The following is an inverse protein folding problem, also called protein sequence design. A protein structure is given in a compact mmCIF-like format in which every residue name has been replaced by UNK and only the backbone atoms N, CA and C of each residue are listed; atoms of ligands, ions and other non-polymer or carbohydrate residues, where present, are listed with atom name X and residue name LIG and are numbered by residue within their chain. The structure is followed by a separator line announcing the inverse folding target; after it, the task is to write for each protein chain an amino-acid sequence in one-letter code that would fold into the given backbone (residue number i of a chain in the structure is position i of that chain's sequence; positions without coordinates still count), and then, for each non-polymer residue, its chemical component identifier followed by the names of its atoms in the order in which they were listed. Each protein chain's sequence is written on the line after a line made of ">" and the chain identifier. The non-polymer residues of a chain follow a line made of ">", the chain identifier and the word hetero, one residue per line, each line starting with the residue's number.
data_IF_768030318989
#
_entry.id   IF_768030318989
#
_cell.length_a   1.000
_cell.length_b   1.000
_cell.length_c   1.000
_cell.angle_alpha   90.00
_cell.angle_beta   90.00
_cell.angle_gamma   90.00
#
_symmetry.space_group_name_H-M   'P 1'
#
loop_
_entity.id
_entity.type
_entity.pdbx_description
1 polymer ?
#
# COMPACT_ATOMS: atom_id res chain seq x y z
N UNK A 1 69.52 4.33 -26.84
CA UNK A 1 68.14 4.76 -26.82
C UNK A 1 66.67 4.25 -27.47
N UNK A 2 66.94 3.40 -28.42
CA UNK A 2 65.55 2.81 -29.18
C UNK A 2 64.74 1.78 -28.97
N UNK A 3 65.51 1.07 -27.63
CA UNK A 3 65.07 -0.34 -27.20
C UNK A 3 64.27 -0.30 -25.68
N UNK A 4 64.57 0.99 -24.92
CA UNK A 4 63.70 1.42 -24.05
C UNK A 4 62.07 1.67 -24.27
N UNK A 5 61.80 2.55 -25.43
CA UNK A 5 60.38 3.57 -25.78
C UNK A 5 59.92 1.85 -26.44
N UNK A 6 60.14 0.54 -26.73
CA UNK A 6 59.66 -0.58 -27.31
C UNK A 6 58.86 -0.92 -26.55
N UNK A 7 59.75 -1.59 -24.82
CA UNK A 7 59.02 -1.99 -23.65
C UNK A 7 58.04 -1.04 -23.43
N UNK A 8 58.00 0.26 -23.36
CA UNK A 8 56.99 1.23 -22.75
C UNK A 8 55.60 1.04 -23.44
N UNK A 9 55.75 1.28 -24.72
CA UNK A 9 55.08 1.02 -25.63
C UNK A 9 53.87 -0.82 -25.56
N UNK A 10 54.47 -2.00 -25.13
CA UNK A 10 54.10 -2.67 -24.95
C UNK A 10 53.39 -2.85 -23.70
N UNK A 11 54.17 -2.00 -22.71
CA UNK A 11 53.70 -2.17 -20.98
C UNK A 11 51.83 -1.18 -21.15
N UNK A 12 52.15 -0.76 -21.89
CA UNK A 12 50.67 0.57 -22.20
C UNK A 12 49.56 -0.31 -23.11
N UNK A 13 49.70 -1.44 -23.80
CA UNK A 13 48.95 -2.18 -24.70
C UNK A 13 48.24 -3.33 -24.21
N UNK A 14 48.98 -3.78 -22.70
CA UNK A 14 48.41 -4.74 -21.84
C UNK A 14 47.38 -4.08 -20.43
N UNK A 15 47.55 -2.68 -20.18
CA UNK A 15 46.81 -2.76 -19.64
C UNK A 15 45.41 -1.61 -19.70
N UNK A 16 45.06 -2.12 -21.18
CA UNK A 16 44.27 -1.85 -22.15
C UNK A 16 42.72 -2.54 -22.02
N UNK A 17 43.20 -3.55 -21.71
CA UNK A 17 42.02 -5.16 -22.10
C UNK A 17 41.85 -5.79 -20.72
N UNK A 18 41.66 -5.38 -19.30
CA UNK A 18 40.87 -5.69 -18.30
C UNK A 18 39.68 -4.61 -18.44
N UNK A 19 38.56 -4.47 -18.93
CA UNK A 19 37.20 -4.30 -18.99
C UNK A 19 36.81 -4.94 -17.87
N UNK A 20 35.96 -4.58 -17.01
CA UNK A 20 35.15 -5.33 -16.26
C UNK A 20 34.25 -6.32 -17.13
N UNK A 21 34.33 -7.46 -17.26
CA UNK A 21 33.17 -8.34 -17.30
C UNK A 21 32.20 -7.88 -16.70
N UNK A 22 31.64 -7.10 -16.68
CA UNK A 22 30.08 -7.16 -16.09
C UNK A 22 29.40 -8.46 -15.80
N UNK A 23 29.58 -9.00 -15.16
CA UNK A 23 28.89 -10.76 -14.74
C UNK A 23 27.75 -10.39 -15.14
N UNK A 24 27.54 -11.75 -16.40
CA UNK A 24 25.77 -11.48 -16.53
C UNK A 24 24.82 -12.27 -15.38
N UNK A 25 23.99 -11.33 -15.43
CA UNK A 25 22.81 -11.95 -14.68
C UNK A 25 22.86 -13.36 -14.53
N UNK A 26 23.29 -14.02 -13.54
CA UNK A 26 22.92 -15.68 -13.28
C UNK A 26 21.64 -16.31 -13.21
N UNK A 27 21.00 -17.48 -14.17
CA UNK A 27 19.97 -17.80 -14.26
C UNK A 27 19.86 -19.01 -12.74
N UNK A 28 18.73 -18.82 -12.46
CA UNK A 28 18.52 -19.56 -11.22
C UNK A 28 17.68 -20.51 -11.05
N UNK A 29 17.51 -21.67 -10.86
CA UNK A 29 16.07 -22.98 -10.85
C UNK A 29 15.37 -22.77 -9.33
N UNK A 30 14.65 -22.26 -8.90
CA UNK A 30 13.68 -22.66 -7.58
C UNK A 30 12.14 -23.48 -8.02
N UNK A 31 12.36 -24.40 -7.39
CA UNK A 31 10.96 -24.89 -7.06
C UNK A 31 9.52 -23.62 -6.46
N UNK A 32 9.08 -23.58 -7.55
CA UNK A 32 7.94 -22.13 -7.12
C UNK A 32 6.50 -22.85 -6.73
N UNK A 33 5.98 -22.84 -5.30
CA UNK A 33 4.80 -23.14 -5.21
C UNK A 33 4.06 -21.84 -4.73
N UNK A 34 3.08 -21.75 -5.21
CA UNK A 34 1.93 -20.57 -5.49
C UNK A 34 1.06 -21.13 -4.13
N UNK A 35 0.61 -20.65 -2.95
CA UNK A 35 -0.74 -21.44 -2.70
C UNK A 35 -0.81 -23.07 -2.50
N UNK A 36 0.71 -23.11 -2.11
CA UNK A 36 0.33 -24.82 -1.66
C UNK A 36 -0.05 -25.46 -3.25
N UNK A 37 0.02 -24.82 -4.89
CA UNK A 37 0.50 -25.53 -5.78
C UNK A 37 1.65 -25.21 -6.68
N UNK A 38 2.44 -26.55 -7.20
CA UNK A 38 3.56 -26.09 -7.49
C UNK A 38 3.20 -25.32 -9.20
N UNK A 39 4.24 -24.29 -9.43
CA UNK A 39 3.72 -23.44 -10.58
C UNK A 39 5.27 -23.35 -10.90
N UNK A 40 5.92 -24.46 -11.43
CA UNK A 40 7.15 -23.62 -11.68
C UNK A 40 7.21 -23.32 -13.20
N UNK A 41 7.72 -21.75 -13.28
CA UNK A 41 7.42 -21.08 -14.46
C UNK A 41 8.48 -21.81 -15.86
N UNK A 42 7.73 -21.63 -16.78
CA UNK A 42 8.87 -22.08 -17.85
C UNK A 42 10.08 -20.99 -18.19
N UNK A 43 10.07 -19.78 -17.81
CA UNK A 43 11.27 -18.73 -17.81
C UNK A 43 12.30 -19.15 -16.48
N UNK A 44 13.33 -19.10 -16.99
CA UNK A 44 14.58 -19.07 -15.22
C UNK A 44 13.95 -17.81 -14.73
N UNK A 45 14.40 -17.81 -13.76
CA UNK A 45 14.49 -16.60 -12.91
C UNK A 45 16.31 -16.06 -12.76
N UNK A 46 16.30 -14.67 -12.70
CA UNK A 46 17.50 -14.36 -12.45
C UNK A 46 17.98 -13.82 -11.08
N UNK A 47 19.55 -13.74 -10.50
CA UNK A 47 19.72 -13.93 -9.67
C UNK A 47 20.99 -12.51 -10.20
N UNK A 48 20.51 -11.39 -9.90
CA UNK A 48 21.44 -10.46 -9.87
C UNK A 48 21.39 -9.51 -8.48
N UNK A 49 23.11 -8.97 -7.93
CA UNK A 49 23.14 -8.74 -6.66
C UNK A 49 22.73 -9.29 -5.84
N UNK A 50 22.40 -10.23 -5.42
CA UNK A 50 21.45 -11.21 -4.23
C UNK A 50 19.91 -11.28 -4.55
N UNK A 51 19.79 -10.41 -5.35
CA UNK A 51 18.33 -10.39 -5.31
C UNK A 51 17.62 -11.23 -6.38
N UNK A 52 16.40 -11.65 -6.22
CA UNK A 52 15.73 -12.55 -7.49
C UNK A 52 14.62 -11.63 -8.02
N UNK A 53 14.69 -12.17 -9.85
CA UNK A 53 14.18 -11.40 -10.79
C UNK A 53 13.21 -12.16 -11.02
N UNK A 54 11.67 -12.16 -11.41
CA UNK A 54 11.05 -12.64 -11.79
C UNK A 54 10.64 -12.51 -13.37
N UNK A 55 9.88 -13.24 -13.93
CA UNK A 55 9.58 -12.82 -15.25
C UNK A 55 7.85 -12.35 -15.11
N UNK A 56 7.77 -10.81 -15.29
CA UNK A 56 6.49 -10.67 -14.22
C UNK A 56 5.17 -11.36 -14.90
N UNK A 57 4.87 -11.32 -15.88
CA UNK A 57 4.68 -11.61 -17.05
C UNK A 57 3.64 -13.23 -16.91
N UNK A 58 4.35 -13.97 -16.30
CA UNK A 58 4.60 -15.65 -15.63
C UNK A 58 3.70 -15.42 -14.35
N UNK A 59 4.18 -14.36 -13.29
CA UNK A 59 4.52 -14.75 -11.97
C UNK A 59 2.62 -13.81 -11.79
N UNK A 60 2.66 -12.63 -12.65
CA UNK A 60 1.27 -12.05 -12.49
C UNK A 60 0.12 -12.73 -13.24
N UNK A 61 0.14 -12.92 -14.10
CA UNK A 61 -0.62 -13.86 -15.20
C UNK A 61 -1.24 -15.31 -13.94
N UNK A 62 -0.33 -15.98 -12.94
CA UNK A 62 -0.38 -17.13 -12.34
C UNK A 62 -1.19 -16.88 -10.81
N UNK A 63 -1.41 -15.52 -10.48
CA UNK A 63 -1.68 -14.65 -9.11
C UNK A 63 -2.97 -14.43 -9.78
N UNK A 64 -3.51 -13.95 -10.91
CA UNK A 64 -4.41 -13.75 -11.54
C UNK A 64 -5.07 -12.25 -11.93
N UNK A 65 -3.77 -11.24 -12.50
CA UNK A 65 -3.81 -10.62 -13.06
C UNK A 65 -4.18 -10.48 -14.72
N UNK A 66 -5.58 -10.00 -15.03
CA UNK A 66 -6.55 -10.07 -16.12
C UNK A 66 -5.60 -9.94 -17.09
N UNK A 67 -4.58 -9.10 -16.87
CA UNK A 67 -4.22 -8.42 -18.30
C UNK A 67 -3.00 -7.81 -18.18
N UNK A 68 -1.49 -7.78 -19.13
CA UNK A 68 -0.11 -7.86 -18.59
C UNK A 68 0.17 -6.85 -20.32
N UNK A 69 0.39 -5.66 -20.40
CA UNK A 69 0.56 -4.94 -21.43
C UNK A 69 2.03 -4.00 -21.43
N UNK A 70 2.69 -4.03 -22.08
CA UNK A 70 4.13 -3.59 -22.60
C UNK A 70 3.70 -2.22 -23.43
N UNK A 71 4.14 -0.96 -23.47
CA UNK A 71 3.78 0.31 -24.04
C UNK A 71 5.71 0.25 -24.27
N UNK A 72 6.16 0.64 -25.25
CA UNK A 72 7.47 0.36 -25.88
C UNK A 72 8.01 1.83 -25.86
N UNK A 73 7.06 2.77 -26.06
CA UNK A 73 7.01 4.44 -26.54
C UNK A 73 7.11 5.46 -25.16
N UNK A 74 6.67 4.74 -24.11
CA UNK A 74 6.73 5.19 -22.99
C UNK A 74 7.69 4.51 -21.90
N UNK A 75 8.20 3.06 -22.07
CA UNK A 75 8.22 2.49 -21.75
C UNK A 75 7.99 2.18 -20.70
N UNK A 76 6.65 1.53 -20.56
CA UNK A 76 5.69 1.53 -19.09
C UNK A 76 5.28 -0.32 -19.35
N UNK A 77 4.88 -0.50 -18.17
CA UNK A 77 3.83 -1.73 -18.43
C UNK A 77 3.03 -1.60 -17.62
N UNK A 78 1.95 -2.03 -17.71
CA UNK A 78 0.61 -1.96 -17.06
C UNK A 78 -0.09 -3.18 -17.01
N UNK A 79 -0.27 -3.38 -15.81
CA UNK A 79 -0.68 -4.93 -15.20
C UNK A 79 -2.16 -4.48 -14.69
N UNK A 80 -3.16 -5.20 -14.96
CA UNK A 80 -4.73 -5.32 -14.65
C UNK A 80 -4.67 -6.15 -13.46
N UNK A 81 -5.08 -5.82 -12.46
CA UNK A 81 -5.55 -6.62 -10.99
C UNK A 81 -6.30 -6.20 -10.57
N UNK A 82 -7.63 -6.57 -10.54
CA UNK A 82 -8.67 -6.25 -10.21
C UNK A 82 -9.10 -5.93 -8.51
N UNK A 83 -8.55 -6.91 -7.57
CA UNK A 83 -8.56 -6.99 -6.31
C UNK A 83 -7.31 -6.16 -5.39
N UNK A 84 -6.85 -4.95 -6.90
CA UNK A 84 -5.33 -4.37 -5.85
C UNK A 84 -6.06 -2.84 -5.03
N UNK A 85 -7.48 -2.66 -5.08
CA UNK A 85 -7.58 -1.69 -4.22
C UNK A 85 -8.80 -2.43 -2.94
N UNK A 86 -8.78 -3.52 -2.86
CA UNK A 86 -9.20 -4.50 -1.87
C UNK A 86 -8.26 -5.19 -1.08
N UNK A 87 -7.59 -5.35 -1.32
CA UNK A 87 -6.00 -5.24 -0.97
C UNK A 87 -5.74 -4.49 0.16
N UNK A 88 -5.36 -3.20 -0.50
CA UNK A 88 -5.11 -1.76 0.21
C UNK A 88 -5.74 -1.66 1.21
N UNK A 89 -7.44 -1.48 0.56
CA UNK A 89 -8.40 -1.46 2.27
C UNK A 89 -8.41 -2.46 3.16
N UNK A 90 -7.66 -3.51 3.03
CA UNK A 90 -7.19 -4.87 4.13
C UNK A 90 -6.34 -4.66 4.77
N UNK A 91 -5.14 -4.24 3.86
CA UNK A 91 -3.83 -3.60 4.65
C UNK A 91 -4.17 -2.45 5.21
N UNK A 92 -5.25 -1.30 5.00
CA UNK A 92 -5.55 0.06 5.51
C UNK A 92 -5.96 -0.41 7.01
N UNK A 93 -7.11 -1.46 6.85
CA UNK A 93 -7.43 -1.83 8.25
C UNK A 93 -6.90 -2.27 9.26
N UNK A 94 -5.66 -3.55 8.89
CA UNK A 94 -4.67 -3.86 9.25
C UNK A 94 -3.80 -3.15 10.33
N UNK A 95 -2.90 -2.04 9.41
CA UNK A 95 -2.55 -1.16 10.13
C UNK A 95 -2.84 -0.06 11.08
N UNK A 96 -4.08 -0.03 10.42
CA UNK A 96 -4.50 1.45 11.11
C UNK A 96 -4.98 0.63 12.73
N UNK A 97 -5.56 -0.62 12.79
CA UNK A 97 -5.55 -1.72 14.14
C UNK A 97 -4.78 -1.90 15.14
N UNK A 98 -3.77 -2.00 14.50
CA UNK A 98 -2.05 -2.13 14.95
C UNK A 98 -1.40 -1.17 15.62
N UNK A 99 -1.86 -0.13 14.57
CA UNK A 99 -0.85 1.32 15.07
C UNK A 99 -1.13 1.79 16.52
N UNK A 100 -0.19 1.47 17.46
CA UNK A 100 -0.26 1.80 19.17
C UNK A 100 0.16 3.19 19.26
N UNK A 101 0.85 4.00 18.18
CA UNK A 101 1.10 5.13 18.75
C UNK A 101 0.37 6.53 18.47
N UNK A 102 -1.01 6.89 19.25
CA UNK A 102 -1.09 8.19 18.72
C UNK A 102 -1.86 8.74 20.27
N UNK A 103 -2.01 9.71 20.09
CA UNK A 103 -2.34 11.01 21.22
C UNK A 103 -3.85 10.64 21.37
N UNK A 104 -4.82 10.07 20.42
CA UNK A 104 -5.66 9.55 20.67
C UNK A 104 -6.43 7.96 20.60
N UNK A 105 -6.53 7.31 21.50
CA UNK A 105 -6.75 6.05 21.21
C UNK A 105 -7.77 5.10 20.87
N UNK A 106 -7.30 3.84 19.75
CA UNK A 106 -8.66 3.12 19.50
C UNK A 106 -9.69 3.32 20.58
N UNK A 107 -10.89 2.64 20.44
CA UNK A 107 -11.82 2.29 20.95
C UNK A 107 -11.25 0.92 21.90
N UNK A 108 -11.17 0.56 23.23
CA UNK A 108 -10.65 0.02 23.78
C UNK A 108 -10.80 -1.70 23.23
N UNK A 109 -12.09 -2.34 22.70
CA UNK A 109 -12.54 -3.87 22.25
C UNK A 109 -11.84 -3.32 20.70
N UNK A 110 -11.05 -2.89 20.53
CA UNK A 110 -10.72 -2.75 19.13
C UNK A 110 -9.06 -2.36 19.44
N UNK A 111 -8.56 -2.75 20.57
CA UNK A 111 -6.87 -2.72 21.29
C UNK A 111 -6.34 -4.23 21.21
N UNK A 112 -5.56 -4.09 21.32
CA UNK A 112 -4.85 -5.64 20.99
C UNK A 112 -4.92 -6.68 20.49
N UNK A 113 -6.35 -6.92 19.46
CA UNK A 113 -6.41 -7.48 18.59
C UNK A 113 -5.41 -8.63 18.13
N UNK A 114 -5.34 -9.94 17.81
CA UNK A 114 -4.48 -10.53 17.55
C UNK A 114 -4.46 -10.95 15.58
N UNK A 115 -4.25 -9.76 15.02
CA UNK A 115 -4.23 -9.70 14.22
C UNK A 115 -3.34 -10.30 13.27
N UNK A 116 -3.43 -10.77 11.95
CA UNK A 116 -2.15 -11.18 10.97
C UNK A 116 -1.25 -9.77 10.66
N UNK A 117 -0.11 -10.28 10.73
CA UNK A 117 0.67 -9.35 10.46
C UNK A 117 1.39 -9.83 8.70
N UNK A 118 1.07 -8.65 8.07
CA UNK A 118 1.54 -8.66 6.55
C UNK A 118 3.23 -7.57 6.70
N UNK A 119 4.36 -8.35 6.20
CA UNK A 119 5.53 -7.57 5.90
C UNK A 119 5.03 -6.54 5.12
N UNK A 120 4.69 -5.16 5.66
CA UNK A 120 4.79 -4.26 4.54
C UNK A 120 6.24 -4.09 4.44
N UNK A 121 6.23 -3.98 3.06
CA UNK A 121 7.65 -3.94 2.49
C UNK A 121 7.87 -2.38 2.94
N UNK A 122 9.23 -2.70 3.60
CA UNK A 122 9.77 -1.27 3.50
C UNK A 122 11.22 -1.67 3.25
N UNK A 123 11.33 -2.07 2.61
CA UNK A 123 13.29 -2.48 2.18
C UNK A 123 13.09 -1.51 0.44
N UNK A 124 13.65 -0.58 0.88
CA UNK A 124 13.70 0.46 -0.90
C UNK A 124 14.21 -0.83 -1.28
N UNK A 125 13.73 -0.79 -2.81
CA UNK A 125 14.18 -2.09 -3.67
C UNK A 125 15.84 -1.53 -4.28
N UNK A 126 16.18 -2.35 -4.82
CA UNK A 126 17.50 -2.42 -5.05
C UNK A 126 17.33 -1.20 -6.27
N UNK A 127 18.28 -0.20 -6.77
CA UNK A 127 18.34 0.13 -7.92
C UNK A 127 19.34 -0.35 -8.93
N UNK A 128 19.01 -1.51 -9.87
CA UNK A 128 19.86 -1.48 -10.64
C UNK A 128 19.94 -0.88 -12.08
N UNK A 129 19.05 -0.02 -12.01
CA UNK A 129 18.83 1.14 -13.32
C UNK A 129 19.07 2.44 -12.71
N UNK A 130 19.54 3.64 -13.09
CA UNK A 130 19.45 4.90 -12.74
C UNK A 130 17.99 5.41 -13.47
N UNK A 131 17.38 5.13 -14.69
CA UNK A 131 16.11 5.22 -15.37
C UNK A 131 15.01 4.06 -15.04
N UNK A 132 14.27 4.50 -14.37
CA UNK A 132 13.26 3.72 -14.34
C UNK A 132 11.85 3.55 -15.22
N UNK A 133 11.71 2.28 -14.93
CA UNK A 133 10.56 1.81 -16.63
C UNK A 133 9.46 2.42 -15.37
N UNK A 134 8.29 2.65 -16.32
CA UNK A 134 7.24 2.71 -15.55
C UNK A 134 5.81 1.29 -15.26
N UNK A 135 5.31 1.78 -14.26
CA UNK A 135 4.24 0.35 -13.70
C UNK A 135 2.83 0.95 -13.39
N UNK A 136 2.10 0.51 -14.57
CA UNK A 136 0.52 1.37 -14.21
C UNK A 136 -0.25 -0.37 -13.93
N UNK A 137 -0.58 0.25 -12.36
CA UNK A 137 -1.20 -1.09 -11.86
C UNK A 137 -2.89 -0.68 -12.26
N UNK A 138 -3.81 -1.18 -12.97
CA UNK A 138 -4.99 -0.78 -13.26
C UNK A 138 -6.14 -1.90 -11.93
N UNK A 139 -6.89 -1.17 -11.76
CA UNK A 139 -8.42 -1.99 -11.14
C UNK A 139 -9.28 -1.67 -11.50
N UNK A 140 -10.33 -1.64 -12.08
CA UNK A 140 -11.51 -1.13 -12.69
C UNK A 140 -11.25 -0.32 -13.48
N UNK A 141 -11.64 1.30 -13.18
CA UNK A 141 -11.40 2.41 -14.11
C UNK A 141 -10.13 3.22 -13.59
N UNK A 142 -9.25 2.90 -12.35
CA UNK A 142 -8.45 3.36 -11.59
C UNK A 142 -7.14 3.11 -12.42
N UNK A 143 -6.21 3.90 -11.89
CA UNK A 143 -4.92 3.57 -12.84
C UNK A 143 -3.75 4.19 -11.14
N UNK A 144 -2.48 3.41 -10.66
CA UNK A 144 -1.73 4.03 -9.97
C UNK A 144 -0.65 3.68 -11.12
N UNK A 145 0.05 4.90 -11.00
CA UNK A 145 1.39 5.05 -11.34
C UNK A 145 2.56 4.45 -10.35
N UNK A 146 3.61 3.60 -10.49
CA UNK A 146 5.05 3.27 -10.35
C UNK A 146 5.86 3.74 -11.18
N UNK A 147 7.40 3.41 -10.18
CA UNK A 147 8.44 3.49 -10.94
C UNK A 147 8.94 2.33 -10.32
N UNK A 148 9.71 1.36 -11.49
CA UNK A 148 10.33 0.18 -11.20
C UNK A 148 11.63 0.64 -11.56
N UNK A 149 12.89 -0.26 -10.81
CA UNK A 149 14.28 0.33 -10.92
C UNK A 149 15.03 -0.53 -10.73
N UNK A 150 14.48 -1.81 -10.42
CA UNK A 150 14.68 -3.14 -10.00
C UNK A 150 14.17 -4.59 -10.97
N UNK A 151 14.23 -3.88 -12.32
CA UNK A 151 14.39 -4.49 -13.44
C UNK A 151 15.33 -5.26 -14.05
N UNK A 152 15.24 -6.19 -15.19
CA UNK A 152 15.88 -6.47 -16.21
C UNK A 152 15.07 -6.81 -17.67
N UNK A 153 16.01 -6.64 -18.38
CA UNK A 153 14.89 -7.03 -19.88
C UNK A 153 15.91 -8.67 -20.46
N UNK A 154 15.40 -9.30 -20.62
CA UNK A 154 15.98 -10.68 -21.23
C UNK A 154 15.42 -10.82 -22.64
N UNK A 155 15.63 -11.52 -23.76
CA UNK A 155 15.00 -11.73 -24.59
C UNK A 155 13.70 -11.59 -24.66
N UNK A 156 13.47 -10.15 -24.39
CA UNK A 156 12.38 -9.50 -25.12
C UNK A 156 11.27 -9.95 -23.31
N UNK A 157 11.65 -10.16 -22.45
CA UNK A 157 10.81 -10.88 -21.24
C UNK A 157 11.13 -10.05 -20.23
N UNK A 158 10.31 -9.19 -19.69
CA UNK A 158 10.50 -8.27 -18.57
C UNK A 158 10.40 -8.79 -16.75
N UNK A 159 11.42 -8.80 -16.35
CA UNK A 159 12.07 -9.41 -15.42
C UNK A 159 11.81 -7.86 -14.43
N UNK A 160 10.89 -8.37 -13.20
CA UNK A 160 11.11 -7.19 -11.99
C UNK A 160 11.38 -8.05 -10.90
N UNK A 161 11.93 -7.60 -9.38
CA UNK A 161 11.91 -7.78 -8.08
C UNK A 161 11.06 -8.35 -7.44
N UNK A 162 11.29 -9.76 -7.15
CA UNK A 162 10.29 -10.51 -6.66
C UNK A 162 9.45 -9.90 -5.81
N UNK A 163 9.98 -9.04 -4.78
CA UNK A 163 9.37 -8.15 -4.19
C UNK A 163 7.87 -7.28 -4.75
N UNK A 164 7.58 -7.14 -6.19
CA UNK A 164 6.79 -6.59 -6.70
C UNK A 164 5.30 -7.50 -6.29
N UNK A 165 5.62 -8.89 -6.48
CA UNK A 165 4.58 -9.71 -5.84
C UNK A 165 3.57 -9.23 -4.72
N UNK A 166 4.27 -8.64 -3.32
CA UNK A 166 3.62 -8.15 -1.75
C UNK A 166 2.76 -6.99 -2.54
N UNK A 167 3.25 -5.76 -3.50
CA UNK A 167 3.39 -4.99 -3.86
C UNK A 167 1.70 -5.24 -4.49
N UNK A 168 1.46 -6.20 -5.73
CA UNK A 168 0.83 -6.27 -6.45
C UNK A 168 -0.36 -7.19 -5.82
N UNK A 169 -0.25 -8.46 -5.15
CA UNK A 169 -0.72 -9.52 -4.67
C UNK A 169 -1.13 -9.58 -3.01
N UNK A 170 -0.40 -8.03 -2.39
CA UNK A 170 0.29 -9.36 -0.70
C UNK A 170 0.68 -10.35 -0.12
N UNK A 171 1.71 -10.48 -1.81
CA UNK A 171 2.01 -11.99 -1.62
C UNK A 171 3.68 -12.10 -0.20
N UNK A 172 3.45 -13.26 0.30
CA UNK A 172 4.30 -13.16 1.23
C UNK A 172 5.25 -14.35 0.74
N UNK A 173 6.34 -14.04 0.55
CA UNK A 173 7.46 -14.86 0.63
C UNK A 173 8.55 -15.34 1.13
N UNK A 174 8.27 -16.70 1.11
CA UNK A 174 9.37 -17.62 1.79
C UNK A 174 10.57 -18.60 0.66
N UNK A 175 11.65 -18.29 1.07
CA UNK A 175 12.87 -18.55 0.23
C UNK A 175 13.70 -19.62 1.30
N UNK A 176 14.01 -20.83 0.52
CA UNK A 176 14.74 -21.80 0.72
C UNK A 176 15.95 -21.67 -0.08
N UNK A 177 16.84 -22.68 0.08
CA UNK A 177 17.81 -22.92 -0.67
C UNK A 177 17.29 -23.41 -1.84
N UNK A 178 15.82 -23.84 -1.95
CA UNK A 178 16.07 -24.79 -3.36
C UNK A 178 14.45 -24.76 -4.10
N UNK A 179 13.79 -23.63 -2.94
CA UNK A 179 11.96 -22.87 -3.30
C UNK A 179 11.86 -21.85 -3.16
N UNK A 180 10.74 -21.26 -3.18
CA UNK A 180 9.93 -20.21 -3.27
C UNK A 180 8.39 -20.60 -2.86
N UNK A 181 8.31 -20.39 -1.79
CA UNK A 181 7.16 -20.87 -1.00
C UNK A 181 6.53 -19.18 -1.26
N UNK A 182 5.13 -18.90 -1.98
CA UNK A 182 4.47 -17.64 -2.13
C UNK A 182 3.39 -17.95 -1.79
N UNK A 183 2.63 -17.22 -0.60
CA UNK A 183 1.20 -17.29 -0.30
C UNK A 183 0.21 -15.64 -0.88
N UNK A 184 -0.06 -15.80 -0.95
CA UNK A 184 -1.32 -14.71 -1.02
C UNK A 184 -3.01 -15.10 -1.52
N UNK A 185 -3.64 -14.07 -0.60
CA UNK A 185 -5.00 -13.74 -0.22
C UNK A 185 -5.42 -14.21 -1.60
N UNK A 186 -6.75 -14.79 -1.89
CA UNK A 186 -7.55 -14.85 -3.24
C UNK A 186 -8.42 -13.79 -2.98
N UNK A 187 -9.52 -13.56 -3.95
CA UNK A 187 -10.18 -12.45 -3.93
C UNK A 187 -11.14 -13.10 -2.96
N UNK A 188 -11.47 -13.85 -2.63
CA UNK A 188 -12.74 -14.47 -1.56
C UNK A 188 -12.39 -14.42 -0.26
N UNK A 189 -10.94 -14.73 0.01
CA UNK A 189 -10.21 -14.27 1.19
C UNK A 189 -10.68 -13.01 1.52
N UNK A 190 -9.98 -12.07 0.85
CA UNK A 190 -10.26 -10.99 1.07
C UNK A 190 -11.35 -9.88 0.95
N UNK A 191 -12.66 -10.41 0.78
CA UNK A 191 -13.84 -10.19 0.68
C UNK A 191 -14.21 -10.87 1.85
N UNK A 192 -13.97 -11.82 2.25
CA UNK A 192 -14.47 -12.43 3.80
C UNK A 192 -13.70 -11.79 5.12
N UNK A 193 -12.53 -10.99 5.09
CA UNK A 193 -11.68 -10.90 5.90
C UNK A 193 -12.04 -8.97 6.08
N UNK A 194 -12.23 -8.37 4.92
CA UNK A 194 -12.57 -7.03 4.65
C UNK A 194 -14.45 -6.92 5.74
N UNK A 195 -15.08 -7.87 4.85
CA UNK A 195 -16.11 -7.80 5.78
C UNK A 195 -15.77 -7.88 7.50
N UNK A 196 -15.49 -8.73 7.52
CA UNK A 196 -15.04 -9.55 8.98
C UNK A 196 -14.69 -8.10 9.84
N UNK A 197 -13.56 -7.24 9.18
CA UNK A 197 -12.97 -5.75 9.60
C UNK A 197 -14.16 -4.80 9.70
N UNK A 198 -14.65 -5.09 8.67
CA UNK A 198 -15.90 -3.81 8.36
C UNK A 198 -17.08 -3.98 9.68
N UNK A 199 -17.43 -4.81 10.09
CA UNK A 199 -18.44 -5.16 10.69
C UNK A 199 -17.56 -5.47 12.37
N UNK A 200 -16.28 -5.84 12.38
CA UNK A 200 -15.53 -5.46 13.49
C UNK A 200 -15.21 -4.14 14.02
N UNK A 201 -15.14 -3.10 13.26
CA UNK A 201 -15.08 -1.47 13.61
C UNK A 201 -16.28 -1.12 13.25
N UNK A 202 -17.10 -1.53 13.48
CA UNK A 202 -18.77 -0.89 12.83
C UNK A 202 -18.58 -0.27 14.78
N UNK A 203 -18.42 1.42 14.60
CA UNK A 203 -19.02 2.28 16.18
C UNK A 203 -20.30 1.66 17.03
N UNK A 204 -19.74 1.27 17.93
CA UNK A 204 -21.16 1.40 18.66
C UNK A 204 -21.90 2.08 19.92
N UNK A 205 -20.90 3.55 19.64
CA UNK A 205 -21.59 4.48 20.50
C UNK A 205 -20.97 5.79 19.60
N UNK A 206 -21.64 7.20 19.57
CA UNK A 206 -21.12 8.22 18.98
C UNK A 206 -19.43 8.47 19.57
N UNK A 207 -19.12 8.47 20.94
CA UNK A 207 -17.68 8.33 21.01
C UNK A 207 -16.61 7.23 20.25
N UNK A 208 -17.20 5.75 20.07
CA UNK A 208 -16.46 5.15 19.49
C UNK A 208 -16.05 5.48 17.58
N UNK A 209 -17.65 5.88 17.38
CA UNK A 209 -17.26 6.63 15.51
C UNK A 209 -16.33 8.00 15.73
N UNK A 210 -16.32 8.78 17.00
CA UNK A 210 -15.08 9.71 16.59
C UNK A 210 -14.07 9.36 16.93
N UNK A 211 -13.83 8.37 17.72
CA UNK A 211 -12.36 7.40 18.13
C UNK A 211 -11.95 7.50 16.72
N UNK A 212 -12.82 6.36 15.77
CA UNK A 212 -12.31 5.97 14.88
C UNK A 212 -11.47 6.94 13.56
N UNK A 213 -12.67 7.95 13.75
CA UNK A 213 -12.38 8.99 12.71
C UNK A 213 -10.77 9.76 13.12
N UNK A 214 -10.57 10.33 14.56
CA UNK A 214 -9.44 10.89 14.87
C UNK A 214 -8.35 10.11 14.35
N UNK A 215 -8.71 8.94 14.81
CA UNK A 215 -7.09 7.82 15.00
C UNK A 215 -7.09 7.56 13.44
N UNK A 216 -8.19 7.59 12.60
CA UNK A 216 -7.75 7.42 11.19
C UNK A 216 -7.23 8.60 10.27
N UNK A 217 -7.60 10.03 10.59
CA UNK A 217 -7.20 11.29 10.54
C UNK A 217 -5.75 11.29 10.88
N UNK A 218 -5.38 10.85 11.58
CA UNK A 218 -3.98 11.19 12.47
C UNK A 218 -2.82 10.13 11.73
N UNK A 219 -3.46 8.73 11.28
CA UNK A 219 -2.81 7.52 11.18
C UNK A 219 -2.62 7.54 9.48
N UNK A 220 -3.65 9.05 8.99
CA UNK A 220 -3.99 9.25 7.26
C UNK A 220 -4.58 7.52 6.68
N UNK A 221 -5.08 6.79 7.83
CA UNK A 221 -5.68 5.30 7.89
C UNK A 221 -7.02 5.78 6.93
N UNK A 222 -7.08 5.40 5.65
CA UNK A 222 -8.83 5.40 5.15
C UNK A 222 -9.84 4.47 5.46
N UNK A 223 -8.99 3.38 5.93
CA UNK A 223 -10.48 2.43 6.43
C UNK A 223 -10.65 2.52 7.66
N UNK A 224 -10.38 3.06 8.65
CA UNK A 224 -10.60 3.52 9.82
C UNK A 224 -11.61 4.89 9.71
N UNK A 225 -11.42 5.74 8.96
CA UNK A 225 -12.04 6.95 8.31
C UNK A 225 -13.30 6.24 7.75
N UNK A 226 -13.62 5.13 6.87
CA UNK A 226 -14.46 4.57 6.36
C UNK A 226 -15.56 3.83 7.42
N UNK A 227 -14.71 3.52 8.13
CA UNK A 227 -15.14 2.54 9.38
C UNK A 227 -16.26 3.53 9.50
N UNK A 228 -15.98 4.96 10.15
CA UNK A 228 -16.96 6.01 10.82
C UNK A 228 -17.95 6.19 10.22
N UNK A 229 -18.15 6.26 8.80
CA UNK A 229 -18.94 7.03 8.17
C UNK A 229 -20.13 6.49 8.16
N UNK A 230 -21.44 6.99 7.60
CA UNK A 230 -22.46 6.02 7.41
C UNK A 230 -22.67 5.84 6.45
N UNK A 231 -23.73 4.74 5.52
CA UNK A 231 -23.64 4.26 4.38
C UNK A 231 -23.78 5.00 3.47
N UNK A 232 -24.52 6.27 3.60
CA UNK A 232 -24.48 7.17 2.43
C UNK A 232 -23.64 7.95 2.42
N UNK A 233 -22.89 8.31 3.33
CA UNK A 233 -20.98 8.55 2.97
C UNK A 233 -20.14 7.71 2.82
N UNK A 234 -20.30 6.27 2.79
CA UNK A 234 -19.72 5.38 2.16
C UNK A 234 -19.54 5.62 0.86
N UNK A 235 -20.41 5.33 0.29
CA UNK A 235 -21.30 5.04 -0.85
C UNK A 235 -20.91 5.86 -1.64
N UNK A 236 -20.94 7.76 -1.56
CA UNK A 236 -19.93 8.52 -2.12
C UNK A 236 -18.71 8.74 -2.06
N UNK A 237 -18.16 8.08 -1.16
CA UNK A 237 -16.68 8.49 -0.44
C UNK A 237 -15.43 7.18 -1.28
N UNK A 238 -16.05 6.43 -1.55
CA UNK A 238 -15.58 5.03 -1.89
C UNK A 238 -14.54 5.23 -2.79
N UNK A 239 -14.89 5.67 -4.14
CA UNK A 239 -13.79 6.32 -5.18
C UNK A 239 -13.20 6.59 -4.62
N UNK A 240 -13.05 8.38 -3.86
CA UNK A 240 -11.52 8.75 -3.27
C UNK A 240 -11.24 8.23 -2.73
N UNK A 241 -11.64 7.14 -1.26
CA UNK A 241 -10.53 6.53 -0.96
C UNK A 241 -9.94 5.15 -1.98
N UNK A 242 -10.29 4.89 -2.66
CA UNK A 242 -9.50 3.98 -4.25
C UNK A 242 -8.80 5.01 -4.38
N UNK A 243 -8.81 5.60 -4.90
CA UNK A 243 -7.98 6.91 -6.10
C UNK A 243 -6.46 7.03 -4.97
N UNK A 244 -6.86 7.23 -3.77
CA UNK A 244 -5.74 7.66 -2.57
C UNK A 244 -5.30 6.40 -2.01
N UNK A 245 -5.56 4.57 -2.39
CA UNK A 245 -5.33 3.72 -2.05
C UNK A 245 -5.33 3.47 -0.22
N UNK A 246 -6.35 4.13 -0.48
CA UNK A 246 -6.65 3.70 1.38
C UNK A 246 -5.31 4.37 2.20
N UNK A 247 -4.88 5.84 2.11
CA UNK A 247 -4.12 6.68 2.56
C UNK A 247 -4.63 7.86 2.04
N UNK A 248 -4.62 8.45 3.38
CA UNK A 248 -5.83 9.66 3.06
C UNK A 248 -4.19 11.31 3.35
N UNK A 249 -4.59 12.59 3.01
CA UNK A 249 -4.01 13.22 2.80
C UNK A 249 -2.83 13.21 2.49
N UNK A 250 -1.50 14.21 2.69
CA UNK A 250 -0.38 14.12 2.36
C UNK A 250 0.53 13.92 3.44
N UNK A 251 1.50 13.52 3.31
CA UNK A 251 2.94 12.92 4.24
C UNK A 251 2.89 14.32 5.48
N UNK A 252 2.73 15.46 4.96
CA UNK A 252 2.93 16.53 5.81
C UNK A 252 2.31 17.89 5.22
N UNK A 253 1.23 18.62 6.18
CA UNK A 253 1.77 18.61 7.66
C UNK A 253 0.96 17.23 8.37
N UNK A 254 1.34 16.35 9.49
CA UNK A 254 0.69 16.21 10.08
C UNK A 254 -0.37 16.78 11.18
N UNK A 255 -1.15 15.73 11.73
CA UNK A 255 -2.49 16.22 12.48
C UNK A 255 -1.80 15.79 14.35
N UNK A 256 -1.63 16.32 15.21
CA UNK A 256 -1.06 16.23 16.25
C UNK A 256 -2.64 16.44 17.36
N UNK A 257 -2.48 15.80 18.25
CA UNK A 257 -3.22 16.59 19.57
C UNK A 257 -4.54 16.68 19.34
N UNK A 258 -5.72 15.67 19.38
CA UNK A 258 -7.19 16.25 19.30
C UNK A 258 -7.83 16.58 20.08
N UNK A 259 -8.43 17.44 20.19
CA UNK A 259 -9.59 17.86 21.50
C UNK A 259 -10.70 17.96 20.94
N UNK A 260 -11.62 17.33 21.39
CA UNK A 260 -13.00 17.10 21.70
C UNK A 260 -13.75 17.78 22.43
N UNK A 261 -15.08 18.33 21.69
CA UNK A 261 -16.03 19.24 22.19
C UNK A 261 -16.90 19.08 21.88
N UNK A 262 -18.27 17.92 22.63
CA UNK A 262 -19.90 17.67 22.29
C UNK A 262 -20.31 19.29 22.55
N UNK A 263 -20.38 19.88 21.02
CA UNK A 263 -21.10 20.60 21.00
C UNK A 263 -22.89 20.83 21.23
N UNK A 264 -23.51 19.90 21.18
CA UNK A 264 -24.89 19.74 21.24
C UNK A 264 -25.20 18.15 20.76
N UNK A 265 -26.53 17.69 21.68
CA UNK A 265 -27.16 16.56 21.71
C UNK A 265 -28.85 16.83 21.43
N UNK A 266 -29.22 17.10 20.46
CA UNK A 266 -30.44 17.92 19.95
C UNK A 266 -31.45 16.54 20.35
N UNK A 267 -31.01 15.09 20.36
CA UNK A 267 -31.91 14.19 20.49
C UNK A 267 -31.33 12.77 20.93
N UNK A 268 -31.99 11.78 21.15
CA UNK A 268 -31.28 10.12 22.01
C UNK A 268 -30.53 10.08 20.86
N UNK A 269 -30.69 10.11 19.81
CA UNK A 269 -30.08 9.73 18.50
C UNK A 269 -29.18 10.02 17.62
N UNK A 270 -28.90 11.69 18.06
CA UNK A 270 -27.61 12.87 17.21
C UNK A 270 -26.95 13.32 18.30
N UNK A 271 -25.37 13.33 18.02
CA UNK A 271 -24.51 13.87 18.76
C UNK A 271 -23.70 14.53 17.78
N UNK A 272 -23.41 15.87 17.96
CA UNK A 272 -22.79 17.11 17.14
C UNK A 272 -21.56 17.07 18.03
N UNK A 273 -20.11 16.98 17.53
CA UNK A 273 -18.74 17.43 18.00
C UNK A 273 -18.15 17.83 17.38
N UNK A 274 -17.42 18.97 17.73
CA UNK A 274 -15.89 19.60 17.23
C UNK A 274 -14.77 19.16 17.32
N UNK A 275 -14.25 18.96 16.84
CA UNK A 275 -12.67 18.69 16.86
C UNK A 275 -11.83 18.92 16.20
N UNK A 276 -10.78 19.23 17.18
CA UNK A 276 -9.97 20.62 17.22
C UNK A 276 -8.25 19.61 17.02
N UNK A 277 -7.62 19.84 16.03
CA UNK A 277 -6.30 18.65 15.88
C UNK A 277 -5.29 20.09 15.55
N UNK A 278 -4.27 19.89 16.09
CA UNK A 278 -3.14 20.77 16.45
C UNK A 278 -2.40 20.01 15.11
N UNK A 279 -2.08 20.87 13.93
CA UNK A 279 -1.09 21.02 12.69
C UNK A 279 0.22 21.26 13.15
N UNK A 280 1.39 19.54 13.02
CA UNK A 280 2.46 20.05 12.70
C UNK A 280 3.26 20.01 10.90
N UNK A 281 3.98 20.99 11.26
CA UNK A 281 4.47 20.97 9.99
C UNK A 281 5.52 22.26 10.22
N UNK A 282 6.76 21.69 10.06
CA UNK A 282 7.92 22.40 10.21
C UNK A 282 8.19 23.74 9.81
N UNK A 283 7.52 24.43 9.91
CA UNK A 283 7.33 26.11 8.87
C UNK A 283 6.24 26.56 10.36
N UNK A 284 4.87 26.06 10.88
CA UNK A 284 4.06 26.74 11.62
C UNK A 284 3.68 25.73 13.06
N UNK A 285 4.25 26.37 13.45
CA UNK A 285 4.47 25.30 15.16
C UNK A 285 2.70 25.37 15.84
N UNK A 286 1.75 26.00 14.92
CA UNK A 286 0.56 26.49 15.59
C UNK A 286 -0.77 26.44 15.09
N UNK A 287 -0.68 25.91 13.91
CA UNK A 287 -2.35 26.11 13.29
C UNK A 287 -2.65 25.07 13.55
N UNK A 288 -4.21 25.02 13.84
CA UNK A 288 -5.24 24.53 14.74
C UNK A 288 -6.10 24.16 13.24
N UNK A 289 -6.86 23.17 12.76
CA UNK A 289 -7.72 22.17 11.87
C UNK A 289 -9.00 22.18 12.82
N UNK A 290 -10.27 22.61 12.38
CA UNK A 290 -11.10 22.39 12.69
C UNK A 290 -12.14 21.43 12.21
N UNK A 291 -12.64 20.87 12.80
CA UNK A 291 -14.05 20.13 12.08
C UNK A 291 -15.51 19.77 12.86
N UNK A 292 -16.30 19.99 12.67
CA UNK A 292 -17.50 19.87 13.17
C UNK A 292 -18.12 18.62 12.27
N UNK A 293 -18.80 17.44 13.25
CA UNK A 293 -18.87 15.92 12.86
C UNK A 293 -20.10 15.36 13.60
N UNK A 294 -20.98 15.65 12.90
CA UNK A 294 -22.38 15.09 13.17
C UNK A 294 -22.53 13.44 13.51
N UNK A 295 -22.99 13.18 14.23
CA UNK A 295 -22.98 11.34 14.32
C UNK A 295 -24.40 11.32 15.02
N UNK A 296 -24.75 10.36 13.73
CA UNK A 296 -26.41 9.60 14.27
C UNK A 296 -26.07 7.99 14.65
N UNK A 297 -27.32 7.89 15.43
CA UNK A 297 -27.55 6.57 15.85
C UNK A 297 -28.46 5.76 14.80
N UNK A 298 -28.01 4.57 13.95
CA UNK A 298 -28.68 3.37 13.52
C UNK A 298 -29.07 2.31 14.10
N UNK A 299 -30.06 1.60 14.30
CA UNK A 299 -30.89 0.40 14.62
C UNK A 299 -30.92 -0.75 13.42
N UNK A 300 -29.60 -1.76 13.31
CA UNK A 300 -29.87 -2.53 12.75
C UNK A 300 -29.91 -4.15 13.50
N UNK A 301 -30.66 -5.15 13.21
CA UNK A 301 -30.82 -6.49 14.05
C UNK A 301 -30.95 -5.81 15.43
N UNK A 302 -31.42 -5.01 15.91
CA UNK A 302 -31.39 -4.64 17.42
C UNK A 302 -30.21 -4.30 18.09
N UNK A 303 -29.49 -4.03 17.28
CA UNK A 303 -28.11 -3.34 17.72
C UNK A 303 -28.24 -2.23 17.15
N UNK A 304 -27.61 -1.16 18.02
CA UNK A 304 -27.35 0.05 17.31
C UNK A 304 -26.07 0.46 17.37
N UNK A 305 -25.86 1.21 16.17
CA UNK A 305 -24.89 1.81 15.68
C UNK A 305 -24.44 2.88 16.15
N UNK A 306 -23.17 3.91 15.59
CA UNK A 306 -22.89 4.74 15.37
C UNK A 306 -22.24 5.60 14.48
N UNK A 307 -22.50 6.47 13.18
CA UNK A 307 -21.62 7.04 11.94
C UNK A 307 -21.94 8.28 12.27
N UNK A 308 -21.05 8.81 11.18
CA UNK A 308 -20.99 10.27 11.15
C UNK A 308 -21.80 10.33 9.68
N UNK A 309 -22.82 11.18 9.98
CA UNK A 309 -23.63 11.25 8.77
C UNK A 309 -23.19 12.30 8.06
N UNK A 310 -22.45 13.78 8.41
CA UNK A 310 -21.93 14.80 8.03
C UNK A 310 -20.89 15.64 8.68
N UNK A 311 -20.07 16.12 7.85
CA UNK A 311 -18.69 16.67 8.09
C UNK A 311 -18.41 18.02 7.80
N UNK A 312 -18.13 19.11 8.28
CA UNK A 312 -17.76 20.52 7.76
C UNK A 312 -16.21 20.73 8.81
N UNK A 313 -15.70 21.30 8.44
CA UNK A 313 -14.98 22.64 8.30
C UNK A 313 -13.56 22.36 7.64
N UNK A 314 -12.46 22.55 8.23
CA UNK A 314 -11.06 21.81 7.71
C UNK A 314 -10.88 20.94 7.27
N UNK A 315 -11.76 20.22 5.90
CA UNK A 315 -11.71 19.38 5.55
C UNK A 315 -10.32 18.61 4.24
N UNK A 316 -10.63 20.00 3.60
CA UNK A 316 -10.22 19.96 2.08
C UNK A 316 -8.59 19.30 2.41
N UNK A 317 -7.82 19.09 3.34
CA UNK A 317 -6.71 18.43 2.90
C UNK A 317 -6.54 17.04 3.86
N UNK A 318 -7.08 16.77 4.64
CA UNK A 318 -7.36 15.66 5.31
C UNK A 318 -8.26 14.74 5.65
N UNK A 319 -9.45 14.91 4.39
CA UNK A 319 -10.72 14.10 4.23
C UNK A 319 -11.09 13.63 2.99
N UNK A 320 -11.48 12.76 2.44
CA UNK A 320 -12.07 12.34 1.30
C UNK A 320 -13.70 13.16 1.35
N UNK A 321 -14.00 13.55 2.09
CA UNK A 321 -15.36 13.96 1.77
C UNK A 321 -15.27 15.69 1.61
N UNK A 322 -14.50 16.24 1.39
CA UNK A 322 -14.28 17.78 1.18
C UNK A 322 -14.77 17.80 -0.49
N UNK A 323 -15.46 16.91 -1.45
CA UNK A 323 -15.87 17.02 -2.73
C UNK A 323 -17.29 16.46 -3.33
#
# INVERSE_FOLDING_TARGET
>A
MRKLTLIFLLSCALITLALPVLASPKSVQYEIILNEQDVTPTLPLIEEKGNILIPLREFASAMGASSITWDDSHHTVTVVVDDFFKAHEYLSFLSGLQSAQNDYPLPPRLQNLNLPTYPLYNKTPPMFHSNPIGLNIVSGELTMPWSVYDYEVQNGTLYVGIDWLNTLFLAQIEQTPTSLLITYPTSEVLDQDIAALSELTMPLSAEEAIALWIHGQQNRNGALQYAALSPKLKAKALTSFHKQGWVTGGSSPSLEQAAIDAISSPDDSTVIYKVTFKERNGIHENSQIHQTLTIKKYTCHEQDYWFITEASGDLDYYSVLSN
#
